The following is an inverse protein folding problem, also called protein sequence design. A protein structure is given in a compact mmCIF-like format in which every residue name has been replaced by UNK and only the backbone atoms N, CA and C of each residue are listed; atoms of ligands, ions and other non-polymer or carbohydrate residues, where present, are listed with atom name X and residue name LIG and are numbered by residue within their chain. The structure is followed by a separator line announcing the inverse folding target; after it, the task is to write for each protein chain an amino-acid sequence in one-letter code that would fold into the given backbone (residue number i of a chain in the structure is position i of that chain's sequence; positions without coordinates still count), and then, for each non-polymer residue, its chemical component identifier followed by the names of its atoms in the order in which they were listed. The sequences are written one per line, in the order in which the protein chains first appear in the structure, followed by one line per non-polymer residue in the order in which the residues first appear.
data_IF_214585319152
#
_entry.id   IF_214585319152
#
_cell.length_a   1.000
_cell.length_b   1.000
_cell.length_c   1.000
_cell.angle_alpha   90.00
_cell.angle_beta   90.00
_cell.angle_gamma   90.00
#
_symmetry.space_group_name_H-M   'P 1'
#
loop_
_entity.id
_entity.type
_entity.pdbx_description
1 polymer ?
#
# COMPACT_ATOMS: atom_id res chain seq x y z
N UNK A 1 -33.00 24.42 3.27
CA UNK A 1 -31.82 23.97 4.77
C UNK A 1 -31.06 22.91 4.50
N UNK A 2 -29.59 22.81 3.78
CA UNK A 2 -29.26 21.73 3.90
C UNK A 2 -28.07 21.95 4.34
N UNK A 3 -27.95 20.93 5.54
CA UNK A 3 -26.99 21.08 6.75
C UNK A 3 -25.61 20.04 6.00
N UNK A 4 -24.59 20.65 5.69
CA UNK A 4 -23.86 19.85 5.32
C UNK A 4 -23.40 19.16 6.40
N UNK A 5 -23.21 18.08 7.13
CA UNK A 5 -22.81 16.97 8.08
C UNK A 5 -20.99 17.67 7.80
N UNK A 6 -20.26 18.63 8.55
CA UNK A 6 -19.26 19.03 8.73
C UNK A 6 -17.82 17.68 9.01
N UNK A 7 -17.50 17.24 8.14
CA UNK A 7 -16.61 16.07 8.33
C UNK A 7 -15.80 16.45 9.60
N UNK A 8 -15.48 16.26 10.82
CA UNK A 8 -14.78 16.60 11.35
C UNK A 8 -13.60 16.07 10.88
N UNK A 9 -12.47 16.57 10.63
CA UNK A 9 -11.11 15.81 10.63
C UNK A 9 -10.11 15.32 11.75
N UNK A 10 -10.16 13.93 12.16
CA UNK A 10 -9.41 13.79 13.13
C UNK A 10 -7.86 13.54 12.46
N UNK A 11 -7.33 14.78 13.06
CA UNK A 11 -5.78 14.89 12.65
C UNK A 11 -5.12 14.96 14.26
N UNK A 12 -4.49 13.61 13.80
CA UNK A 12 -3.42 13.28 14.87
C UNK A 12 -1.98 13.88 14.48
N UNK A 13 -1.28 14.46 14.97
CA UNK A 13 0.00 15.08 15.26
C UNK A 13 0.81 14.90 16.30
N UNK A 14 1.21 13.80 16.22
CA UNK A 14 2.25 13.31 17.13
C UNK A 14 3.80 14.14 17.09
N UNK A 15 4.52 14.58 17.82
CA UNK A 15 5.47 15.01 18.13
C UNK A 15 6.00 14.65 19.24
N UNK A 16 5.99 12.78 19.07
CA UNK A 16 6.73 12.23 19.72
C UNK A 16 7.49 11.21 19.80
N UNK A 17 8.38 10.19 20.68
CA UNK A 17 9.11 8.90 20.26
C UNK A 17 8.15 7.98 20.54
N UNK A 18 7.45 6.96 19.37
CA UNK A 18 6.83 6.36 19.54
C UNK A 18 7.30 4.77 19.14
N UNK A 19 7.04 3.43 19.62
CA UNK A 19 7.51 2.23 19.33
C UNK A 19 5.92 1.15 19.62
N UNK A 20 5.82 0.71 18.66
CA UNK A 20 4.73 -0.65 18.74
C UNK A 20 4.00 -0.87 17.79
N UNK A 21 2.77 -0.89 17.44
CA UNK A 21 1.98 -1.29 16.19
C UNK A 21 0.65 -0.22 16.78
N UNK A 22 0.53 0.41 15.64
CA UNK A 22 -0.78 1.09 15.47
C UNK A 22 -1.72 0.44 14.12
N UNK A 23 -2.75 0.70 14.33
CA UNK A 23 -3.60 0.35 13.35
C UNK A 23 -5.21 0.74 13.72
N UNK A 24 -5.25 1.44 12.46
CA UNK A 24 -6.77 2.53 12.26
C UNK A 24 -7.39 2.00 11.25
N UNK A 25 -8.79 1.35 12.02
CA UNK A 25 -9.57 0.70 11.20
C UNK A 25 -10.73 1.88 10.18
N UNK A 26 -11.10 2.86 11.17
CA UNK A 26 -11.71 4.05 10.37
C UNK A 26 -10.85 4.92 9.43
N UNK A 27 -10.73 5.82 8.31
CA UNK A 27 -10.44 6.12 7.58
C UNK A 27 -9.74 7.64 8.72
N UNK A 28 -8.99 7.97 9.05
CA UNK A 28 -8.03 9.04 9.74
C UNK A 28 -7.10 9.79 8.47
N UNK A 29 -6.92 10.87 9.16
CA UNK A 29 -5.73 11.77 8.64
C UNK A 29 -4.53 11.54 9.80
N UNK A 30 -3.67 10.75 9.73
CA UNK A 30 -2.52 10.96 10.80
C UNK A 30 -1.58 12.08 10.11
N UNK A 31 -0.66 12.38 10.69
CA UNK A 31 0.45 12.94 10.73
C UNK A 31 1.86 12.65 11.88
N UNK A 32 2.39 12.27 11.15
CA UNK A 32 3.46 12.01 12.13
C UNK A 32 4.89 12.98 12.24
N UNK A 33 5.13 13.99 12.59
CA UNK A 33 6.52 15.00 12.60
C UNK A 33 7.64 14.30 13.87
N UNK A 34 7.19 13.47 14.72
CA UNK A 34 8.07 12.72 15.65
C UNK A 34 9.00 11.27 14.74
N UNK A 35 9.26 10.67 16.13
CA UNK A 35 10.10 9.13 15.83
C UNK A 35 9.05 8.23 15.92
N UNK A 36 8.66 7.61 14.71
CA UNK A 36 7.71 6.17 15.02
C UNK A 36 8.74 5.17 14.78
N UNK A 37 8.64 3.78 15.78
CA UNK A 37 9.62 2.82 15.35
C UNK A 37 8.42 1.28 15.41
N UNK A 38 8.12 0.38 13.98
CA UNK A 38 7.67 -0.89 13.96
C UNK A 38 6.39 -0.49 13.12
N UNK A 39 5.19 -1.45 13.40
CA UNK A 39 4.51 -1.13 12.56
C UNK A 39 3.41 -0.55 12.54
N UNK A 40 2.90 0.15 11.37
CA UNK A 40 1.74 1.58 11.06
C UNK A 40 1.02 0.96 9.71
N UNK A 41 -0.68 0.26 10.71
CA UNK A 41 -1.98 0.08 9.29
C UNK A 41 -2.86 1.35 9.33
N UNK A 42 -2.84 2.22 8.59
CA UNK A 42 -3.41 3.44 8.44
C UNK A 42 -4.78 3.69 7.19
N UNK A 43 -5.69 3.46 7.44
CA UNK A 43 -7.05 4.17 6.10
C UNK A 43 -7.21 5.06 6.32
N UNK A 44 -7.03 5.77 5.14
CA UNK A 44 -6.74 7.39 4.82
C UNK A 44 -5.80 7.98 4.31
N UNK A 45 -5.49 9.12 4.56
CA UNK A 45 -4.09 9.75 4.48
C UNK A 45 -2.98 9.83 6.11
N UNK A 46 -2.15 9.32 5.26
CA UNK A 46 -0.80 9.43 6.27
C UNK A 46 0.77 10.83 5.85
N UNK A 47 0.37 11.63 7.01
CA UNK A 47 1.40 12.44 6.68
C UNK A 47 3.13 12.35 7.30
N UNK A 48 3.76 11.82 6.65
CA UNK A 48 5.08 11.76 7.43
C UNK A 48 6.00 13.35 7.36
N UNK A 49 5.95 14.00 8.47
CA UNK A 49 6.48 15.93 8.07
C UNK A 49 8.05 15.50 7.64
N UNK A 50 8.82 16.69 7.66
CA UNK A 50 10.14 17.20 7.27
C UNK A 50 10.81 16.43 8.03
N UNK A 51 10.63 16.57 9.65
CA UNK A 51 11.45 16.35 10.88
C UNK A 51 11.04 14.58 10.93
N UNK A 52 10.17 14.04 10.77
CA UNK A 52 9.87 12.83 10.84
C UNK A 52 10.88 11.65 10.96
N UNK A 53 10.95 10.99 11.99
CA UNK A 53 11.90 9.64 11.49
C UNK A 53 11.29 8.56 11.63
N UNK A 54 11.10 7.52 10.46
CA UNK A 54 10.50 6.11 10.79
C UNK A 54 10.82 5.09 10.31
N UNK A 55 11.07 3.99 11.24
CA UNK A 55 11.35 3.10 11.09
C UNK A 55 10.46 1.67 11.40
N UNK A 56 9.68 1.67 10.01
CA UNK A 56 8.87 0.73 10.34
C UNK A 56 8.30 -0.10 8.92
N UNK A 57 7.41 -0.67 9.42
CA UNK A 57 6.56 -1.57 8.19
C UNK A 57 5.10 -0.77 8.07
N UNK A 58 5.11 -0.08 6.84
CA UNK A 58 3.47 0.56 6.62
C UNK A 58 2.94 0.54 5.60
N UNK A 59 1.61 0.19 6.08
CA UNK A 59 0.52 0.09 5.07
C UNK A 59 -0.31 1.14 5.62
N UNK A 60 -0.89 1.87 4.09
CA UNK A 60 -1.60 2.93 4.05
C UNK A 60 -2.66 3.11 3.06
N UNK A 61 -3.29 3.99 2.36
CA UNK A 61 -4.22 4.51 1.47
C UNK A 61 -3.87 5.37 0.70
N UNK A 62 -3.25 6.08 1.26
CA UNK A 62 -2.92 7.53 0.98
C UNK A 62 -1.37 7.84 1.58
N UNK A 63 -0.12 7.95 1.19
CA UNK A 63 0.87 8.19 2.13
C UNK A 63 1.65 9.13 1.58
N UNK A 64 1.94 10.15 1.86
CA UNK A 64 2.79 11.31 1.76
C UNK A 64 3.99 11.07 3.02
N UNK A 65 5.19 11.00 2.27
CA UNK A 65 6.33 11.09 2.71
C UNK A 65 7.44 12.35 2.86
N UNK A 66 7.42 13.39 3.63
CA UNK A 66 8.15 14.33 3.95
C UNK A 66 9.98 14.07 4.33
N UNK A 67 9.84 13.04 5.61
CA UNK A 67 10.58 12.64 6.41
C UNK A 67 11.86 11.75 5.79
N UNK A 68 12.25 10.90 7.07
CA UNK A 68 13.25 9.79 6.55
C UNK A 68 12.31 8.74 7.07
N UNK A 69 12.54 7.95 6.35
CA UNK A 69 11.47 6.52 6.22
C UNK A 69 12.39 5.47 6.13
N UNK A 70 12.46 4.11 7.53
CA UNK A 70 12.88 2.95 6.84
C UNK A 70 12.40 2.13 6.87
N UNK A 71 12.02 0.87 6.21
CA UNK A 71 11.16 -0.26 6.29
C UNK A 71 10.36 -0.39 4.39
N UNK A 72 9.44 -1.71 4.95
CA UNK A 72 8.65 -1.70 4.07
C UNK A 72 7.12 -0.94 3.88
N UNK A 73 7.12 -0.10 2.61
CA UNK A 73 6.02 0.78 2.31
C UNK A 73 4.68 0.20 1.87
N UNK A 74 3.84 0.16 2.01
CA UNK A 74 2.65 -0.32 0.87
C UNK A 74 1.03 0.41 1.23
N UNK A 75 1.11 1.52 -0.21
CA UNK A 75 0.54 2.47 -0.36
C UNK A 75 -0.79 1.53 -1.73
N UNK A 76 -1.85 1.36 -0.83
CA UNK A 76 -2.92 0.94 -1.58
C UNK A 76 -3.26 1.47 -3.39
N UNK A 77 -3.18 3.41 -2.59
CA UNK A 77 -3.79 4.23 -4.00
C UNK A 77 -2.86 4.92 -4.14
N UNK A 78 -2.27 5.50 -3.57
CA UNK A 78 -1.06 6.32 -3.77
C UNK A 78 -0.28 6.93 -2.57
N UNK A 79 1.52 6.48 -3.20
CA UNK A 79 2.61 7.20 -2.24
C UNK A 79 3.21 8.39 -3.34
N UNK A 80 2.97 9.45 -2.19
CA UNK A 80 3.65 10.71 -2.81
C UNK A 80 5.15 11.02 -2.22
N UNK A 81 6.45 11.55 -2.52
CA UNK A 81 7.54 11.66 -1.90
C UNK A 81 7.66 13.12 -1.92
N UNK A 82 7.73 13.66 -0.94
CA UNK A 82 7.85 15.43 -0.85
C UNK A 82 9.73 15.74 -1.00
N UNK A 83 10.07 17.18 -1.55
CA UNK A 83 11.13 17.13 -1.96
C UNK A 83 12.59 16.82 -0.71
N UNK A 84 11.87 16.70 0.40
CA UNK A 84 12.79 16.17 1.76
C UNK A 84 13.09 14.47 2.10
N UNK A 85 12.05 13.93 1.59
CA UNK A 85 11.98 12.77 1.72
C UNK A 85 13.07 12.24 1.32
N UNK A 86 13.59 11.08 2.25
CA UNK A 86 14.79 10.01 2.11
C UNK A 86 13.80 8.59 2.73
N UNK A 87 14.00 7.66 1.63
CA UNK A 87 13.20 6.22 1.90
C UNK A 87 14.60 5.54 1.49
N UNK A 88 14.30 4.56 2.58
CA UNK A 88 15.60 3.26 2.63
C UNK A 88 14.39 2.10 2.70
N UNK A 89 14.06 1.31 1.61
CA UNK A 89 13.77 0.16 1.80
C UNK A 89 12.50 -0.33 0.83
N UNK A 90 11.91 -1.47 0.65
CA UNK A 90 10.95 -1.61 -0.59
C UNK A 90 9.68 -1.06 -0.17
N UNK A 91 9.12 -0.38 -1.76
CA UNK A 91 8.04 0.42 -1.55
C UNK A 91 6.99 -0.33 -2.63
N UNK A 92 6.03 -0.35 -2.22
CA UNK A 92 4.78 -1.07 -3.00
C UNK A 92 3.70 -0.30 -3.45
N UNK A 93 3.58 0.71 -4.31
CA UNK A 93 2.64 1.88 -4.61
C UNK A 93 1.68 1.56 -5.62
N UNK A 94 0.28 1.53 -5.62
CA UNK A 94 -0.89 1.81 -6.57
C UNK A 94 -0.30 3.25 -7.79
N UNK A 95 0.30 3.86 -7.06
CA UNK A 95 0.85 4.98 -8.04
C UNK A 95 1.26 6.11 -7.11
N UNK A 96 2.73 6.19 -7.77
CA UNK A 96 4.08 6.62 -7.24
C UNK A 96 3.95 8.21 -7.67
N UNK A 97 4.36 9.31 -6.96
CA UNK A 97 4.76 10.67 -7.10
C UNK A 97 5.94 10.83 -7.04
N UNK A 98 6.81 11.19 -7.49
CA UNK A 98 8.10 11.52 -6.70
C UNK A 98 8.62 13.10 -6.77
N UNK A 99 8.52 13.82 -6.08
CA UNK A 99 8.87 15.03 -6.32
C UNK A 99 10.60 15.13 -6.40
N UNK A 100 10.79 16.47 -6.98
CA UNK A 100 12.16 17.14 -7.05
C UNK A 100 13.25 16.69 -5.85
N UNK A 101 14.58 16.55 -5.30
CA UNK A 101 14.92 16.36 -4.24
C UNK A 101 14.81 15.19 -3.24
N UNK A 102 13.78 14.54 -3.64
CA UNK A 102 13.47 13.10 -3.14
C UNK A 102 14.35 12.17 -3.41
N UNK A 103 14.61 11.61 -2.13
CA UNK A 103 16.20 10.30 -2.47
C UNK A 103 15.39 9.36 -1.87
N UNK A 104 15.58 7.85 -2.83
CA UNK A 104 14.73 6.75 -3.15
C UNK A 104 15.98 5.86 -3.01
N UNK A 105 16.31 4.81 -1.94
CA UNK A 105 17.15 3.45 -2.10
C UNK A 105 16.38 2.39 -1.69
N UNK A 106 16.41 1.94 -2.57
CA UNK A 106 15.55 0.28 -2.62
C UNK A 106 15.02 -0.15 -3.69
N UNK A 107 13.89 -1.50 -3.55
CA UNK A 107 12.81 -2.12 -4.85
C UNK A 107 11.84 -1.46 -4.54
N UNK A 108 11.55 -0.99 -5.88
CA UNK A 108 10.33 -0.55 -6.34
C UNK A 108 9.39 -1.70 -6.94
N UNK A 109 7.97 -1.61 -6.42
CA UNK A 109 7.30 -2.84 -6.96
C UNK A 109 5.89 -2.21 -7.47
N UNK A 110 5.32 -1.61 -8.18
CA UNK A 110 4.14 -1.06 -8.62
C UNK A 110 2.74 -2.03 -8.25
N UNK A 111 1.87 -1.74 -6.98
CA UNK A 111 0.31 -2.28 -7.11
C UNK A 111 -0.29 -2.16 -8.72
N UNK A 112 -0.41 -3.23 -9.34
CA UNK A 112 -0.89 -2.90 -10.54
C UNK A 112 -2.59 -2.93 -10.04
N UNK A 113 -3.93 -2.83 -9.96
CA UNK A 113 -5.14 -2.98 -9.58
C UNK A 113 -5.07 -4.92 -10.61
N UNK A 114 -4.79 -4.71 -11.71
CA UNK A 114 -4.81 -5.76 -12.62
C UNK A 114 -3.50 -6.56 -12.51
N UNK A 115 -2.71 -7.69 -12.50
CA UNK A 115 -1.52 -8.76 -11.77
C UNK A 115 -1.92 -9.25 -13.35
N UNK A 116 -0.34 -9.58 -13.97
CA UNK A 116 -0.51 -10.24 -15.13
C UNK A 116 -0.01 -11.67 -14.06
N UNK A 117 -0.08 -12.93 -15.14
CA UNK A 117 -0.22 -14.13 -14.19
C UNK A 117 1.40 -14.58 -13.76
N UNK A 118 2.30 -13.85 -14.18
CA UNK A 118 3.45 -13.71 -13.66
C UNK A 118 3.41 -12.96 -12.79
N UNK A 119 2.94 -11.76 -12.49
CA UNK A 119 2.74 -11.09 -11.17
C UNK A 119 1.67 -11.65 -10.10
N UNK A 120 0.91 -12.03 -10.19
CA UNK A 120 -0.02 -13.19 -9.69
C UNK A 120 0.61 -14.56 -8.58
N UNK A 121 1.43 -15.13 -10.18
CA UNK A 121 1.99 -16.23 -9.20
C UNK A 121 2.87 -15.68 -8.18
N UNK A 122 3.72 -14.54 -8.22
CA UNK A 122 4.66 -13.92 -7.54
C UNK A 122 3.72 -13.49 -6.27
N UNK A 123 2.65 -12.92 -6.41
CA UNK A 123 1.39 -12.72 -5.25
C UNK A 123 0.95 -13.91 -4.61
N UNK A 124 0.64 -14.82 -4.84
CA UNK A 124 -0.10 -15.74 -4.36
C UNK A 124 1.22 -16.86 -3.94
N UNK A 125 2.06 -16.52 -4.44
CA UNK A 125 3.89 -17.39 -3.90
C UNK A 125 3.03 -18.72 -4.53
N UNK A 126 2.84 -18.92 -5.82
CA UNK A 126 2.73 -21.01 -6.32
C UNK A 126 3.30 -20.48 -7.84
N UNK A 127 3.68 -21.61 -8.65
CA UNK A 127 4.12 -21.44 -9.96
C UNK A 127 2.86 -21.19 -10.91
N UNK A 128 3.72 -20.04 -11.66
CA UNK A 128 2.79 -19.44 -12.99
C UNK A 128 1.88 -20.98 -14.05
N UNK A 129 2.85 -21.92 -14.25
CA UNK A 129 1.48 -23.25 -14.49
C UNK A 129 0.85 -23.38 -13.90
N UNK A 130 0.31 -23.36 -12.53
CA UNK A 130 -1.05 -23.23 -11.64
C UNK A 130 -2.13 -22.07 -11.89
N UNK A 131 -1.17 -20.76 -12.20
CA UNK A 131 -2.52 -19.71 -12.20
C UNK A 131 -2.65 -20.07 -13.45
N UNK A 132 -1.90 -20.37 -14.66
CA UNK A 132 -2.69 -20.45 -15.96
C UNK A 132 -3.64 -21.84 -16.19
N UNK A 133 -3.13 -22.49 -15.66
CA UNK A 133 -4.40 -23.48 -15.31
C UNK A 133 -6.11 -23.62 -14.87
N UNK A 134 -5.72 -22.64 -13.66
CA UNK A 134 -6.82 -22.03 -13.33
C UNK A 134 -7.74 -21.13 -13.79
N UNK A 135 -6.76 -20.39 -14.56
CA UNK A 135 -7.29 -19.43 -15.57
C UNK A 135 -8.06 -19.96 -16.40
N UNK A 136 -7.58 -20.56 -17.26
CA UNK A 136 -8.05 -21.56 -18.42
C UNK A 136 -9.21 -22.35 -17.52
N UNK A 137 -9.33 -23.03 -16.76
CA UNK A 137 -10.19 -23.88 -16.49
C UNK A 137 -11.78 -22.99 -15.55
N UNK A 138 -11.18 -21.78 -15.71
CA UNK A 138 -12.16 -21.12 -14.98
C UNK A 138 -12.49 -21.04 -13.58
N UNK A 139 -11.66 -21.12 -12.91
CA UNK A 139 -11.55 -21.80 -11.64
C UNK A 139 -11.27 -20.52 -10.96
N UNK A 140 -10.62 -19.55 -11.62
CA UNK A 140 -9.51 -18.56 -11.14
C UNK A 140 -10.48 -17.19 -11.46
N UNK A 141 -10.89 -16.30 -10.68
CA UNK A 141 -11.30 -14.80 -11.30
C UNK A 141 -10.45 -14.53 -12.52
N UNK A 142 -10.56 -14.09 -13.30
CA UNK A 142 -9.44 -13.41 -14.35
C UNK A 142 -10.52 -13.13 -15.81
N UNK A 143 -9.72 -12.13 -16.46
CA UNK A 143 -10.19 -11.51 -17.41
C UNK A 143 -8.91 -12.03 -18.61
N UNK A 144 -9.58 -11.63 -19.97
CA UNK A 144 -8.25 -11.69 -20.97
C UNK A 144 -8.81 -10.30 -21.54
N UNK A 145 -8.01 -9.46 -21.76
CA UNK A 145 -7.43 -8.30 -22.99
C UNK A 145 -6.65 -8.66 -24.03
N UNK A 146 -7.62 -8.87 -24.62
CA UNK A 146 -6.84 -9.61 -26.23
C UNK A 146 -6.19 -10.58 -25.75
N UNK A 147 -4.97 -11.23 -25.99
CA UNK A 147 -4.45 -12.35 -25.87
C UNK A 147 -3.90 -12.46 -24.37
N UNK A 148 -3.99 -11.57 -23.42
CA UNK A 148 -2.84 -11.56 -21.94
C UNK A 148 -4.43 -11.63 -21.23
N UNK A 149 -3.82 -12.60 -19.97
CA UNK A 149 -4.88 -12.66 -18.59
C UNK A 149 -4.53 -11.47 -17.76
N UNK A 150 -5.48 -10.93 -17.33
CA UNK A 150 -5.33 -9.66 -16.15
C UNK A 150 -5.92 -10.45 -14.99
N UNK A 151 -5.31 -10.37 -14.24
CA UNK A 151 -6.48 -10.43 -12.58
C UNK A 151 -6.47 -9.36 -11.69
N UNK A 152 -7.88 -9.16 -11.27
CA UNK A 152 -7.80 -7.91 -10.54
C UNK A 152 -7.88 -8.42 -9.27
N UNK A 153 -6.84 -7.56 -8.30
CA UNK A 153 -6.08 -8.05 -7.22
C UNK A 153 -7.14 -8.13 -6.18
N UNK A 154 -8.32 -7.04 -5.60
CA UNK A 154 -9.19 -7.29 -5.28
C UNK A 154 -9.81 -8.32 -5.08
N UNK A 155 -10.49 -8.79 -6.00
CA UNK A 155 -11.44 -9.72 -7.05
C UNK A 155 -10.73 -10.95 -6.82
N UNK A 156 -9.21 -11.52 -6.81
CA UNK A 156 -8.39 -12.42 -6.29
C UNK A 156 -8.02 -12.56 -4.73
N UNK A 157 -7.43 -11.79 -3.64
CA UNK A 157 -8.04 -11.38 -2.61
C UNK A 157 -9.50 -11.82 -1.99
N UNK A 158 -10.93 -11.64 -2.10
CA UNK A 158 -11.63 -12.21 -2.08
C UNK A 158 -11.94 -13.91 -2.27
N UNK A 159 -11.18 -13.93 -3.32
CA UNK A 159 -11.25 -15.00 -3.93
C UNK A 159 -10.50 -16.92 -3.15
N UNK A 160 -9.46 -15.56 -2.64
CA UNK A 160 -8.16 -16.63 -1.68
C UNK A 160 -9.14 -16.58 -0.58
N UNK A 161 -9.31 -15.49 -0.40
CA UNK A 161 -9.72 -14.92 1.34
C UNK A 161 -11.34 -16.74 1.36
N UNK A 162 -11.99 -16.56 0.42
CA UNK A 162 -13.43 -17.60 0.47
C UNK A 162 -12.85 -19.29 0.58
N UNK A 163 -11.59 -19.18 0.67
CA UNK A 163 -11.29 -20.91 0.77
C UNK A 163 -11.59 -22.19 -0.33
N UNK A 164 -12.04 -21.25 -1.41
CA UNK A 164 -12.97 -21.72 -2.52
C UNK A 164 -11.21 -22.85 -3.46
N UNK A 165 -10.06 -22.76 -2.31
CA UNK A 165 -8.93 -23.93 -2.93
C UNK A 165 -9.09 -25.10 -2.05
N UNK A 166 -9.50 -26.14 -2.57
CA UNK A 166 -9.14 -27.56 -1.90
C UNK A 166 -7.13 -27.48 -2.07
N UNK A 167 -6.83 -27.96 -0.98
CA UNK A 167 -5.16 -28.31 -1.60
C UNK A 167 -4.91 -29.69 -2.13
#
# INVERSE_FOLDING_TARGET
MSFKKKLEEKILDVDAAMQGSMVFKDPVNLRINGKFEGILEVRGNLTLGPTAMVQADIVGDNVIIGGKVKGKITAKERLTLLPTAIVDGDIFPARLNVTEGAIFEGKCSMLHDFLNPQELARYLEVDLNSIMDWANSGKMPGHKEGSDWKFDRKTIDSWVASGKIER
#
